data_IF_450896203767
#
_entry.id   IF_450896203767
#
_cell.length_a   1.000
_cell.length_b   1.000
_cell.length_c   1.000
_cell.angle_alpha   90.00
_cell.angle_beta   90.00
_cell.angle_gamma   90.00
#
_symmetry.space_group_name_H-M   'P 1'
#
loop_
_entity.id
_entity.type
_entity.pdbx_description
1 polymer ?
#
# COMPACT_ATOMS: atom_id res chain seq x y z
N UNK A 1 -12.89 7.02 57.45
CA UNK A 1 -13.10 7.51 55.92
C UNK A 1 -12.24 6.64 55.03
N UNK A 2 -12.89 5.83 54.24
CA UNK A 2 -13.02 4.54 53.75
C UNK A 2 -11.15 4.32 53.28
N UNK A 3 -10.96 2.88 53.14
CA UNK A 3 -9.57 2.02 52.52
C UNK A 3 -9.93 1.95 50.99
N UNK A 4 -9.38 2.47 49.83
CA UNK A 4 -9.52 2.66 48.16
C UNK A 4 -8.32 1.55 48.16
N UNK A 5 -9.02 0.08 48.29
CA UNK A 5 -8.46 -0.90 47.59
C UNK A 5 -8.61 -0.65 46.21
N UNK A 6 -7.21 -0.10 45.76
CA UNK A 6 -6.94 -0.18 44.17
C UNK A 6 -6.94 -1.57 43.77
N UNK A 7 -7.59 -2.46 43.24
CA UNK A 7 -8.01 -3.62 42.48
C UNK A 7 -7.23 -3.19 40.82
N UNK A 8 -5.55 -4.11 41.41
CA UNK A 8 -5.00 -4.54 40.09
C UNK A 8 -5.56 -5.37 39.10
N UNK A 9 -6.12 -4.73 38.12
CA UNK A 9 -6.60 -5.57 36.98
C UNK A 9 -5.41 -5.48 36.39
N UNK A 10 -4.21 -6.90 36.00
CA UNK A 10 -3.67 -7.28 35.06
C UNK A 10 -4.61 -7.47 33.69
N UNK A 11 -4.67 -6.43 33.27
CA UNK A 11 -5.37 -6.08 31.52
C UNK A 11 -3.39 -6.46 30.59
N UNK A 12 -3.46 -7.16 30.63
CA UNK A 12 -2.46 -8.19 29.58
C UNK A 12 -2.35 -7.15 28.07
N UNK A 13 -1.67 -6.09 28.45
CA UNK A 13 -1.47 -5.39 27.02
C UNK A 13 -0.34 -6.00 26.53
N UNK A 14 -1.17 -7.45 25.22
CA UNK A 14 -0.05 -7.69 24.84
C UNK A 14 0.45 -6.84 23.50
N UNK A 15 1.60 -6.38 23.57
CA UNK A 15 1.78 -5.66 22.74
C UNK A 15 1.43 -5.92 21.60
N UNK A 16 0.76 -5.37 20.55
CA UNK A 16 0.46 -5.78 19.02
C UNK A 16 1.67 -6.49 18.71
N UNK A 17 2.08 -7.33 18.25
CA UNK A 17 3.30 -7.81 17.68
C UNK A 17 3.07 -7.13 16.01
N UNK A 18 4.38 -6.44 15.81
CA UNK A 18 4.26 -5.89 14.30
C UNK A 18 4.03 -6.91 13.33
N UNK A 19 3.01 -7.27 13.26
CA UNK A 19 2.78 -7.89 12.21
C UNK A 19 3.15 -7.35 10.61
N UNK A 20 4.12 -8.07 9.88
CA UNK A 20 4.47 -7.79 8.70
C UNK A 20 3.30 -7.79 7.65
N UNK A 21 2.74 -7.50 6.91
CA UNK A 21 1.60 -7.51 5.93
C UNK A 21 2.47 -7.80 4.81
N UNK A 22 1.85 -8.63 3.83
CA UNK A 22 2.20 -8.69 2.37
C UNK A 22 1.65 -7.08 1.55
N UNK A 23 2.76 -6.61 0.69
CA UNK A 23 2.48 -5.35 0.28
C UNK A 23 1.46 -5.67 -0.93
N UNK A 24 0.33 -4.64 -1.17
CA UNK A 24 -0.52 -4.63 -2.21
C UNK A 24 0.18 -5.01 -3.04
N UNK A 25 -0.63 -6.03 -4.03
CA UNK A 25 -0.56 -6.10 -5.56
C UNK A 25 -0.46 -4.98 -6.45
N UNK A 26 0.77 -5.05 -7.36
CA UNK A 26 0.41 -3.99 -8.31
C UNK A 26 -0.61 -3.70 -8.91
N UNK A 27 -0.95 -2.56 -9.19
CA UNK A 27 -1.93 -1.96 -10.10
C UNK A 27 -1.54 -2.64 -11.52
N UNK A 28 -2.79 -2.94 -12.14
CA UNK A 28 -3.13 -3.32 -13.33
C UNK A 28 -3.72 -2.20 -14.29
N UNK A 29 -3.28 -2.13 -15.42
CA UNK A 29 -4.15 -1.00 -16.59
C UNK A 29 -5.56 -0.90 -16.57
N UNK A 30 -6.07 -0.22 -16.90
CA UNK A 30 -7.92 -0.66 -17.17
C UNK A 30 -7.60 -0.24 -18.65
N UNK A 31 -8.88 -0.77 -18.84
CA UNK A 31 -8.74 -1.36 -21.02
C UNK A 31 -9.35 -0.21 -21.69
N UNK A 32 -8.33 -0.20 -22.45
CA UNK A 32 -8.75 1.40 -23.56
C UNK A 32 -7.93 2.67 -22.85
N UNK A 33 -8.04 2.71 -21.26
CA UNK A 33 -6.89 4.06 -21.12
C UNK A 33 -5.75 4.01 -21.78
N UNK A 34 -5.56 4.77 -22.23
CA UNK A 34 -3.97 5.37 -23.19
C UNK A 34 -2.57 5.72 -22.00
N UNK A 35 -3.44 6.58 -21.09
CA UNK A 35 -2.49 6.96 -19.78
C UNK A 35 -1.99 5.49 -19.04
N UNK A 36 -3.08 4.58 -18.70
CA UNK A 36 -2.59 3.49 -18.29
C UNK A 36 -1.94 2.37 -18.53
N UNK A 37 -2.16 2.41 -19.87
CA UNK A 37 -1.30 1.98 -20.61
C UNK A 37 0.49 2.77 -21.34
N UNK A 38 0.41 3.35 -20.93
CA UNK A 38 1.82 4.51 -20.91
C UNK A 38 2.50 3.57 -19.70
N UNK A 39 1.78 4.01 -18.30
CA UNK A 39 2.62 3.90 -17.92
C UNK A 39 2.83 1.99 -17.22
N UNK A 40 2.14 1.54 -17.82
CA UNK A 40 2.39 0.28 -17.54
C UNK A 40 3.83 -0.16 -18.45
N UNK A 41 3.49 0.51 -19.51
CA UNK A 41 4.85 0.25 -20.67
C UNK A 41 6.44 1.04 -19.68
N UNK A 42 6.26 1.96 -19.29
CA UNK A 42 7.04 2.83 -19.15
C UNK A 42 7.74 1.73 -17.26
N UNK A 43 6.64 0.64 -16.94
CA UNK A 43 6.85 0.06 -15.90
C UNK A 43 7.87 -1.25 -16.45
N UNK A 44 7.53 -1.14 -17.27
CA UNK A 44 8.07 -2.87 -18.27
C UNK A 44 9.86 -2.61 -18.64
N UNK A 45 9.43 -1.46 -19.09
CA UNK A 45 11.43 -1.07 -19.52
C UNK A 45 11.65 -0.73 -18.05
N UNK A 46 11.29 -0.29 -17.59
CA UNK A 46 12.34 -0.15 -16.24
C UNK A 46 12.87 -1.58 -15.45
N UNK A 47 11.55 -2.75 -15.42
CA UNK A 47 11.70 -3.60 -15.26
C UNK A 47 13.81 -4.54 -16.28
N UNK A 48 13.26 -3.88 -17.53
CA UNK A 48 14.03 -4.67 -18.56
C UNK A 48 15.22 -4.23 -18.23
N UNK A 49 15.51 -3.07 -17.18
CA UNK A 49 16.69 -2.35 -17.43
C UNK A 49 17.60 -2.36 -15.52
N UNK A 50 16.40 -3.44 -15.12
CA UNK A 50 16.45 -3.77 -13.56
C UNK A 50 16.50 -2.72 -12.71
N UNK A 51 15.49 -1.49 -12.91
CA UNK A 51 15.38 -0.15 -12.34
C UNK A 51 14.37 -0.18 -11.23
N UNK A 52 14.42 -0.99 -10.32
CA UNK A 52 13.18 -1.35 -9.33
C UNK A 52 12.54 -0.02 -8.81
N UNK A 53 13.20 1.13 -8.42
CA UNK A 53 12.85 2.83 -7.79
C UNK A 53 11.92 2.69 -8.93
N UNK A 54 12.41 3.23 -10.38
CA UNK A 54 10.97 3.45 -10.95
C UNK A 54 9.86 2.60 -11.46
N UNK A 55 10.12 1.30 -11.28
CA UNK A 55 9.07 0.41 -10.94
C UNK A 55 8.33 0.71 -10.41
N UNK A 56 8.72 1.03 -8.90
CA UNK A 56 7.82 1.54 -7.48
C UNK A 56 6.93 2.72 -7.98
N UNK A 57 7.67 3.63 -8.54
CA UNK A 57 7.51 4.93 -9.20
C UNK A 57 6.12 4.99 -9.91
N UNK A 58 6.44 4.30 -11.08
CA UNK A 58 5.17 3.75 -12.00
C UNK A 58 3.57 3.09 -11.32
N UNK A 59 4.28 2.15 -10.42
CA UNK A 59 2.91 1.58 -9.52
C UNK A 59 2.56 2.87 -8.75
N UNK A 60 2.84 3.19 -7.80
CA UNK A 60 2.24 4.81 -7.40
C UNK A 60 1.67 5.56 -8.29
N UNK A 61 1.80 5.96 -9.65
CA UNK A 61 1.26 7.19 -10.60
C UNK A 61 0.45 6.24 -10.65
N UNK A 62 0.34 4.88 -11.20
CA UNK A 62 -0.94 4.62 -11.64
C UNK A 62 -1.72 4.31 -10.85
N UNK A 63 -1.81 3.84 -9.62
CA UNK A 63 -2.99 4.26 -8.29
C UNK A 63 -3.51 5.62 -8.34
N UNK A 64 -2.55 6.43 -8.61
CA UNK A 64 -2.84 7.95 -8.34
C UNK A 64 -3.77 8.07 -9.54
N UNK A 65 -3.44 8.10 -11.25
CA UNK A 65 -4.20 7.95 -11.91
C UNK A 65 -5.71 6.91 -12.28
N UNK A 66 -5.25 5.58 -11.69
CA UNK A 66 -6.70 5.28 -10.99
C UNK A 66 -7.80 5.92 -9.81
N UNK A 67 -7.29 6.73 -9.13
CA UNK A 67 -7.89 7.24 -8.25
C UNK A 67 -8.63 8.85 -8.84
N UNK A 68 -8.30 9.17 -9.89
CA UNK A 68 -8.02 10.39 -10.48
C UNK A 68 -9.13 10.09 -11.46
N UNK A 69 -9.28 8.82 -12.39
CA UNK A 69 -9.60 9.21 -13.56
C UNK A 69 -10.65 7.97 -13.79
N UNK A 70 -10.60 6.97 -13.03
CA UNK A 70 -11.30 5.58 -12.41
C UNK A 70 -12.06 5.56 -11.48
N UNK A 71 -12.06 6.08 -10.30
CA UNK A 71 -12.84 6.38 -9.13
C UNK A 71 -14.77 6.56 -9.63
N UNK A 72 -15.24 5.43 -9.89
CA UNK A 72 -16.36 5.57 -9.79
C UNK A 72 -16.75 4.63 -8.79
#
# INVERSE_FOLDING_TARGET
MESEERTSDPGTNTPAGTCLSEPPREPSPEPGCADCLSISVARENARSTFDYSAVSDANVRMRQHHAEAHAS
#
